data_IF_557084503263
#
_entry.id   IF_557084503263
#
_cell.length_a   1.000
_cell.length_b   1.000
_cell.length_c   1.000
_cell.angle_alpha   90.00
_cell.angle_beta   90.00
_cell.angle_gamma   90.00
#
_symmetry.space_group_name_H-M   'P 1'
#
loop_
_entity.id
_entity.type
_entity.pdbx_description
1 polymer ?
#
# COMPACT_ATOMS: atom_id res chain seq x y z
N UNK A 1 17.25 -7.86 -5.07
CA UNK A 1 17.46 -7.15 -3.92
C UNK A 1 15.97 -7.61 -3.45
N UNK A 2 15.28 -8.49 -2.85
CA UNK A 2 15.35 -9.16 -1.46
C UNK A 2 15.11 -10.29 -1.20
N UNK A 3 16.38 -10.97 -0.81
CA UNK A 3 16.68 -12.34 -0.73
C UNK A 3 15.78 -12.75 0.53
N UNK A 4 14.52 -13.39 0.01
CA UNK A 4 13.43 -13.62 1.55
C UNK A 4 13.86 -15.14 1.72
N UNK A 5 14.41 -15.59 2.52
CA UNK A 5 14.18 -16.46 3.58
C UNK A 5 14.50 -16.95 4.80
N UNK A 6 12.87 -17.19 5.19
CA UNK A 6 12.49 -17.68 5.78
C UNK A 6 11.25 -17.52 6.92
N UNK A 7 10.33 -18.40 6.62
CA UNK A 7 8.68 -18.83 6.87
C UNK A 7 8.71 -19.67 7.72
N UNK A 8 8.70 -19.45 8.67
CA UNK A 8 8.13 -20.69 9.94
C UNK A 8 8.15 -19.98 11.00
N UNK A 9 6.88 -20.02 12.20
CA UNK A 9 5.57 -20.50 11.49
C UNK A 9 4.54 -19.35 12.61
N UNK A 10 3.60 -20.08 12.54
CA UNK A 10 1.98 -19.38 13.15
C UNK A 10 1.74 -18.14 13.53
N UNK A 11 0.79 -18.01 12.54
CA UNK A 11 -1.08 -17.93 12.61
C UNK A 11 -1.70 -16.46 13.96
N UNK A 12 -0.52 -15.74 14.08
CA UNK A 12 -0.41 -13.99 14.49
C UNK A 12 0.48 -12.98 14.18
N UNK A 13 2.10 -13.91 14.07
CA UNK A 13 3.27 -12.88 13.55
C UNK A 13 3.65 -12.25 12.11
N UNK A 14 2.33 -12.92 11.60
CA UNK A 14 2.56 -12.46 9.91
C UNK A 14 1.78 -11.11 9.73
N UNK A 15 0.81 -10.55 10.49
CA UNK A 15 0.29 -9.75 10.61
C UNK A 15 1.47 -8.59 11.65
N UNK A 16 1.80 -8.60 12.60
CA UNK A 16 3.13 -7.90 13.00
C UNK A 16 4.07 -7.45 12.62
N UNK A 17 4.92 -8.53 11.75
CA UNK A 17 6.36 -8.31 11.41
C UNK A 17 5.80 -7.59 9.69
N UNK A 18 4.61 -7.09 9.25
CA UNK A 18 4.63 -6.07 8.15
C UNK A 18 3.98 -4.55 8.49
N UNK A 19 3.56 -4.75 9.48
CA UNK A 19 3.33 -3.29 10.10
C UNK A 19 4.22 -2.97 10.94
N UNK A 20 5.63 -3.53 10.69
CA UNK A 20 6.87 -2.44 11.52
C UNK A 20 7.89 -2.57 10.62
N UNK A 21 7.84 -2.85 9.52
CA UNK A 21 8.88 -3.14 8.28
C UNK A 21 7.66 -2.72 6.65
N UNK A 22 6.84 -3.15 6.47
CA UNK A 22 6.23 -2.73 4.97
C UNK A 22 6.63 -1.85 4.50
N UNK A 23 7.22 -1.81 3.56
CA UNK A 23 7.51 -0.78 2.64
C UNK A 23 6.22 0.09 2.19
N UNK A 24 4.95 -0.46 1.89
CA UNK A 24 3.53 0.31 1.98
C UNK A 24 3.07 -0.86 3.31
N UNK A 25 2.52 0.62 3.94
CA UNK A 25 1.35 0.05 5.23
C UNK A 25 0.07 0.05 4.84
N UNK A 26 -0.48 -0.75 3.65
CA UNK A 26 -0.98 -1.10 3.41
C UNK A 26 -1.29 -2.21 1.88
N UNK A 27 -1.37 -1.65 0.63
CA UNK A 27 -1.30 -2.59 -0.17
C UNK A 27 -0.82 -1.81 -1.74
N UNK A 28 -0.47 -2.52 -2.44
CA UNK A 28 0.02 -1.62 -4.22
C UNK A 28 -0.94 -1.36 -4.77
N UNK A 29 -1.12 -1.05 -5.60
CA UNK A 29 -2.48 -0.36 -6.89
C UNK A 29 -1.08 -0.14 -8.24
N UNK A 30 -1.70 -0.44 -9.38
CA UNK A 30 -1.22 -0.51 -10.10
C UNK A 30 -1.96 0.59 -11.23
N UNK A 31 -1.33 1.76 -11.65
CA UNK A 31 -2.16 2.81 -12.18
C UNK A 31 -2.78 2.57 -13.57
N UNK A 32 -3.88 2.71 -13.70
CA UNK A 32 -4.74 2.51 -15.47
C UNK A 32 -4.93 3.93 -15.64
N UNK A 33 -5.29 3.70 -17.31
CA UNK A 33 -5.83 5.03 -17.85
C UNK A 33 -7.05 5.90 -17.17
N UNK A 34 -6.64 7.27 -16.93
CA UNK A 34 -7.82 8.01 -16.46
C UNK A 34 -7.43 8.36 -14.92
N UNK A 35 -6.75 7.24 -14.47
CA UNK A 35 -6.79 7.33 -13.06
C UNK A 35 -6.05 9.16 -12.35
N UNK A 36 -6.23 9.45 -11.20
CA UNK A 36 -6.10 10.60 -10.53
C UNK A 36 -5.67 10.10 -9.33
N UNK A 37 -4.98 11.31 -8.55
CA UNK A 37 -4.82 10.98 -7.05
C UNK A 37 -6.17 10.78 -6.35
N UNK A 38 -6.63 12.36 -6.89
CA UNK A 38 -8.29 12.19 -6.31
C UNK A 38 -9.28 11.04 -6.53
N UNK A 39 -9.36 10.39 -7.88
CA UNK A 39 -9.78 9.49 -7.88
C UNK A 39 -9.49 8.38 -6.93
N UNK A 40 -8.46 8.24 -6.96
CA UNK A 40 -8.12 6.74 -6.14
C UNK A 40 -8.09 6.96 -4.34
N UNK A 41 -8.00 8.54 -4.49
CA UNK A 41 -8.39 8.93 -2.90
C UNK A 41 -9.98 8.49 -2.06
N UNK A 42 -11.01 8.95 -2.99
CA UNK A 42 -12.00 8.56 -3.24
C UNK A 42 -12.56 7.50 -3.34
N UNK A 43 -12.42 6.82 -3.61
CA UNK A 43 -12.32 5.22 -3.99
C UNK A 43 -11.30 4.21 -2.94
N UNK A 44 -10.37 4.24 -2.58
CA UNK A 44 -9.99 4.08 -1.14
C UNK A 44 -10.30 4.39 0.23
N UNK A 45 -10.71 5.99 0.02
CA UNK A 45 -11.31 5.76 1.51
C UNK A 45 -10.35 6.71 2.03
N UNK A 46 -8.72 6.88 1.60
CA UNK A 46 -7.52 7.41 1.83
C UNK A 46 -7.55 9.18 1.52
N UNK A 47 -6.74 9.53 2.20
CA UNK A 47 -6.61 11.43 2.09
C UNK A 47 -5.06 11.43 0.78
N UNK A 48 -5.71 12.69 0.03
CA UNK A 48 -4.34 12.81 -1.19
C UNK A 48 -3.18 12.98 -1.04
N UNK A 49 -3.17 13.96 0.60
CA UNK A 49 -2.04 13.85 1.30
C UNK A 49 -1.31 12.81 1.73
N UNK A 50 -2.45 11.54 2.44
CA UNK A 50 -1.43 10.08 2.67
C UNK A 50 -0.54 9.24 1.32
N UNK A 51 -1.90 9.48 0.21
CA UNK A 51 -0.78 8.68 -0.88
C UNK A 51 0.38 9.59 -1.08
N UNK A 52 0.25 10.74 -1.37
CA UNK A 52 1.51 11.55 -1.42
C UNK A 52 2.44 11.06 -1.03
N UNK A 53 2.36 10.92 0.20
CA UNK A 53 3.36 10.46 1.45
C UNK A 53 3.78 9.31 1.95
N UNK A 54 2.86 8.49 1.51
CA UNK A 54 3.54 7.04 0.91
C UNK A 54 3.78 6.30 -0.08
N UNK A 55 3.94 7.49 -1.48
CA UNK A 55 4.71 7.47 -2.12
C UNK A 55 5.65 8.02 -2.17
N UNK A 56 7.15 8.60 -1.93
CA UNK A 56 7.87 9.45 -1.99
C UNK A 56 8.79 8.55 -3.10
N UNK A 57 8.78 7.97 -4.01
CA UNK A 57 9.85 7.38 -4.67
C UNK A 57 9.18 7.39 -6.41
N UNK A 58 8.10 7.90 -6.55
CA UNK A 58 7.48 8.54 -7.56
C UNK A 58 6.81 9.46 -7.95
N UNK A 59 6.82 10.24 -9.35
CA UNK A 59 6.23 11.32 -9.05
C UNK A 59 5.20 11.40 -9.26
N UNK A 60 4.05 11.38 -8.09
CA UNK A 60 2.29 11.71 -7.82
C UNK A 60 1.94 12.63 -8.99
N UNK A 61 2.49 13.71 -8.60
CA UNK A 61 1.92 14.77 -10.12
C UNK A 61 1.73 14.52 -11.73
N UNK A 62 2.83 13.20 -11.83
CA UNK A 62 2.94 12.98 -13.64
C UNK A 62 2.48 11.20 -13.01
N UNK A 63 1.57 10.98 -12.96
CA UNK A 63 1.00 9.30 -12.59
C UNK A 63 1.06 8.78 -13.97
N UNK A 64 2.13 7.66 -13.97
CA UNK A 64 1.70 6.93 -15.56
C UNK A 64 1.20 5.73 -15.52
N UNK A 65 0.60 5.49 -16.46
CA UNK A 65 -0.07 4.26 -16.62
C UNK A 65 0.96 2.79 -16.26
N UNK A 66 0.66 2.03 -15.45
CA UNK A 66 1.47 1.07 -15.20
C UNK A 66 2.60 1.26 -13.73
N UNK A 67 2.54 2.59 -13.58
CA UNK A 67 3.45 2.87 -12.46
C UNK A 67 2.38 2.29 -10.91
N UNK A 68 3.48 1.53 -10.21
CA UNK A 68 2.79 1.23 -8.74
C UNK A 68 2.63 1.97 -7.32
N UNK A 69 1.84 2.37 -6.88
CA UNK A 69 2.21 3.02 -6.08
C UNK A 69 1.30 1.99 -4.47
N UNK A 70 1.95 2.60 -3.31
CA UNK A 70 1.03 2.37 -1.86
C UNK A 70 -0.05 2.92 -2.20
N UNK A 71 -1.60 2.07 -1.51
CA UNK A 71 -2.54 2.75 -0.70
C UNK A 71 -2.64 2.64 0.59
N UNK A 72 -2.67 3.57 1.41
CA UNK A 72 -2.03 3.28 3.04
C UNK A 72 -3.61 3.50 3.62
N UNK A 73 -3.79 2.07 3.01
CA UNK A 73 -5.36 1.93 4.17
C UNK A 73 -4.91 0.71 5.07
N UNK A 74 -5.39 0.65 5.93
CA UNK A 74 -5.18 -0.58 7.33
C UNK A 74 -6.19 -1.88 6.21
N UNK A 75 -5.85 -2.64 6.40
CA UNK A 75 -6.55 -3.75 6.05
C UNK A 75 -6.95 -4.61 7.09
N UNK A 76 -8.19 -4.01 8.21
CA UNK A 76 -8.75 -4.63 9.76
C UNK A 76 -9.10 -5.77 8.81
N UNK A 77 -7.90 -6.63 9.48
CA UNK A 77 -8.36 -8.03 9.91
C UNK A 77 -9.41 -8.29 10.91
N UNK A 78 -10.72 -8.50 10.12
CA UNK A 78 -11.72 -8.38 11.18
C UNK A 78 -11.76 -9.41 11.52
N UNK A 79 -10.95 -10.21 12.78
CA UNK A 79 -10.88 -11.42 13.42
C UNK A 79 -12.28 -10.96 14.38
N UNK A 80 -13.43 -11.73 13.78
CA UNK A 80 -14.59 -11.72 14.09
C UNK A 80 -14.47 -12.60 15.77
N UNK A 81 -14.85 -11.94 16.37
CA UNK A 81 -14.75 -11.84 18.12
C UNK A 81 -15.84 -13.23 18.11
#
# INVERSE_FOLDING_TARGET
MDNYNNLNTNNSQAYTRCINNCRCRGFYYVIKEGDTLYKISRTYEVSVSDLIMANPYINVYNLQINDEICIPKMISVETSM
#
